data_IF_770158961041
#
_entry.id   IF_770158961041
#
_cell.length_a   1.000
_cell.length_b   1.000
_cell.length_c   1.000
_cell.angle_alpha   90.00
_cell.angle_beta   90.00
_cell.angle_gamma   90.00
#
_symmetry.space_group_name_H-M   'P 1'
#
loop_
_entity.id
_entity.type
_entity.pdbx_description
1 polymer ?
#
# COMPACT_ATOMS: atom_id res chain seq x y z
N UNK A 1 13.44 3.00 -17.81
CA UNK A 1 14.27 2.18 -16.52
C UNK A 1 13.92 0.69 -16.47
N UNK A 2 14.94 -0.22 -17.06
CA UNK A 2 14.01 -1.68 -17.20
C UNK A 2 14.30 -2.54 -16.12
N UNK A 3 13.31 -2.89 -15.73
CA UNK A 3 12.82 -3.58 -14.40
C UNK A 3 13.05 -5.10 -14.72
N UNK A 4 14.01 -5.70 -14.66
CA UNK A 4 14.27 -7.47 -14.06
C UNK A 4 13.09 -7.68 -13.27
N UNK A 5 13.09 -9.03 -13.89
CA UNK A 5 11.61 -10.13 -12.84
C UNK A 5 12.86 -10.75 -11.56
N UNK A 6 12.16 -10.76 -10.46
CA UNK A 6 13.08 -11.01 -9.71
C UNK A 6 13.38 -9.51 -8.85
N UNK A 7 13.35 -8.40 -9.31
CA UNK A 7 13.54 -7.14 -8.90
C UNK A 7 12.69 -6.77 -8.08
N UNK A 8 13.73 -6.39 -6.87
CA UNK A 8 13.20 -5.71 -5.62
C UNK A 8 12.93 -3.97 -6.14
N UNK A 9 11.71 -3.82 -6.06
CA UNK A 9 11.22 -2.27 -6.31
C UNK A 9 11.28 -1.26 -5.67
N UNK A 10 11.06 -2.23 -4.38
CA UNK A 10 10.63 -1.04 -2.92
C UNK A 10 11.13 -2.34 -1.70
N UNK A 11 11.82 -2.20 -1.03
CA UNK A 11 11.94 -3.05 0.07
C UNK A 11 11.90 -1.97 1.66
N UNK A 12 11.24 -2.05 2.58
CA UNK A 12 11.82 -1.57 4.02
C UNK A 12 11.76 -2.32 4.78
N UNK A 13 12.57 -2.27 6.15
CA UNK A 13 12.56 -3.36 6.89
C UNK A 13 11.19 -2.60 8.06
N UNK A 14 10.58 -4.36 7.92
CA UNK A 14 9.38 -4.31 8.24
C UNK A 14 8.82 -3.56 9.57
N UNK A 15 9.87 -3.34 10.48
CA UNK A 15 10.42 -2.63 12.23
C UNK A 15 10.60 -1.19 11.64
N UNK A 16 11.09 -0.87 10.65
CA UNK A 16 11.24 0.42 10.06
C UNK A 16 10.16 1.69 10.03
N UNK A 17 9.20 0.99 8.95
CA UNK A 17 7.73 1.62 8.60
C UNK A 17 7.40 1.99 9.62
N UNK A 18 7.48 3.38 9.87
CA UNK A 18 6.67 4.46 10.59
C UNK A 18 5.30 4.64 10.72
N UNK A 19 4.86 4.94 9.16
CA UNK A 19 3.43 4.95 8.23
C UNK A 19 3.48 4.41 6.97
N UNK A 20 2.27 4.01 6.88
CA UNK A 20 2.15 3.50 5.22
C UNK A 20 0.64 4.29 5.27
N UNK A 21 0.40 5.04 4.04
CA UNK A 21 -0.44 5.75 3.17
C UNK A 21 -0.99 5.13 1.94
N UNK A 22 -2.42 4.81 2.34
CA UNK A 22 -2.84 4.14 0.93
C UNK A 22 -4.22 4.99 0.46
N UNK A 23 -4.41 5.66 -0.25
CA UNK A 23 -5.11 6.98 -1.02
C UNK A 23 -5.63 6.32 -2.42
N UNK A 24 -7.15 6.10 -2.39
CA UNK A 24 -7.72 6.04 -3.41
C UNK A 24 -8.61 6.59 -3.68
N UNK A 25 -9.16 6.46 -4.68
CA UNK A 25 -10.30 7.80 -5.00
C UNK A 25 -11.75 7.79 -4.82
N UNK A 26 -11.69 6.69 -3.35
CA UNK A 26 -12.87 6.12 -2.50
C UNK A 26 -12.80 6.66 -1.05
N UNK A 27 -11.33 7.50 -0.87
CA UNK A 27 -10.80 7.53 0.20
C UNK A 27 -9.20 7.37 0.86
N UNK A 28 -8.72 7.24 2.04
CA UNK A 28 -7.13 7.47 2.40
C UNK A 28 -7.33 6.82 3.98
N UNK A 29 -6.32 5.42 3.50
CA UNK A 29 -6.19 4.98 4.73
C UNK A 29 -4.84 4.67 5.49
N UNK A 30 -4.35 5.47 6.59
CA UNK A 30 -2.93 5.57 6.99
C UNK A 30 -3.09 4.96 8.16
N UNK A 31 -1.49 4.27 8.62
CA UNK A 31 -1.02 3.28 9.57
C UNK A 31 0.16 3.73 10.29
N UNK A 32 -0.24 4.41 11.30
CA UNK A 32 1.23 5.12 11.91
C UNK A 32 1.59 4.34 12.84
N UNK A 33 2.55 4.16 13.18
CA UNK A 33 3.34 3.74 14.70
C UNK A 33 4.13 5.26 15.44
N UNK A 34 4.11 4.98 16.49
CA UNK A 34 5.16 6.64 17.14
C UNK A 34 6.98 5.54 17.68
N UNK A 35 6.54 4.51 17.27
CA UNK A 35 8.36 3.56 17.33
C UNK A 35 8.15 2.14 17.06
N UNK A 36 9.41 2.02 16.55
CA UNK A 36 9.50 0.31 15.86
C UNK A 36 9.02 -0.32 17.22
N UNK A 37 8.77 -1.69 16.66
CA UNK A 37 7.72 -2.40 17.47
C UNK A 37 6.73 -1.28 18.07
N UNK A 38 6.50 -0.59 17.83
CA UNK A 38 4.62 -0.09 18.69
C UNK A 38 3.84 -0.65 17.91
N UNK A 39 2.66 -0.72 18.03
CA UNK A 39 1.23 -0.71 17.81
C UNK A 39 0.80 -0.15 16.58
N UNK A 40 0.33 -0.44 15.29
CA UNK A 40 0.06 0.68 14.36
C UNK A 40 -1.10 1.36 14.94
N UNK A 41 -1.49 2.51 14.73
CA UNK A 41 -2.81 2.95 14.91
C UNK A 41 -3.27 3.29 14.10
N UNK A 42 -4.58 3.27 13.04
CA UNK A 42 -5.44 3.02 11.67
C UNK A 42 -5.87 4.56 11.98
N UNK A 43 -6.04 5.45 10.94
CA UNK A 43 -7.00 6.38 10.79
C UNK A 43 -7.63 6.40 8.97
N UNK A 44 -8.79 5.68 8.80
CA UNK A 44 -9.22 5.64 7.60
C UNK A 44 -10.51 7.04 7.31
N UNK A 45 -10.15 7.59 6.16
CA UNK A 45 -11.09 8.78 5.56
C UNK A 45 -11.84 8.53 4.67
N UNK A 46 -12.97 8.99 4.23
CA UNK A 46 -13.62 8.45 3.01
C UNK A 46 -14.44 10.25 2.36
N UNK A 47 -14.54 10.16 0.70
CA UNK A 47 -14.40 10.77 -0.05
C UNK A 47 -16.15 10.84 -0.33
N UNK A 48 -17.01 9.94 0.34
CA UNK A 48 -18.77 9.35 0.40
C UNK A 48 -18.59 10.30 1.37
N UNK A 49 -18.34 11.26 2.24
CA UNK A 49 -19.03 11.71 3.39
C UNK A 49 -18.93 11.03 5.00
N UNK A 50 -18.93 9.77 5.15
CA UNK A 50 -19.05 8.87 6.31
C UNK A 50 -17.98 8.94 7.21
N UNK A 51 -18.54 8.87 8.63
CA UNK A 51 -17.15 9.50 9.42
C UNK A 51 -15.94 8.58 9.39
N UNK A 52 -14.86 9.08 9.47
CA UNK A 52 -13.94 9.08 9.36
C UNK A 52 -13.65 7.56 10.69
N UNK A 53 -12.83 6.52 10.68
CA UNK A 53 -12.65 5.54 11.32
C UNK A 53 -11.24 5.43 11.77
N UNK A 54 -11.14 5.41 13.07
CA UNK A 54 -9.71 4.81 14.18
C UNK A 54 -10.08 3.55 14.94
N UNK A 55 -8.18 2.85 14.94
CA UNK A 55 -8.37 1.53 14.96
C UNK A 55 -7.24 1.44 15.57
N UNK A 56 -6.85 0.77 16.39
CA UNK A 56 -5.45 -0.14 16.72
C UNK A 56 -4.85 -1.19 16.10
N UNK A 57 -4.09 -1.61 14.88
CA UNK A 57 -3.80 -2.70 14.35
C UNK A 57 -3.76 -4.32 15.34
N UNK A 58 -4.51 -4.96 14.87
CA UNK A 58 -4.19 -6.15 15.29
C UNK A 58 -2.31 -6.82 15.47
N UNK A 59 -2.19 -7.92 15.43
CA UNK A 59 -0.71 -8.91 14.98
C UNK A 59 -0.86 -9.04 13.47
N UNK A 60 -2.06 -9.58 13.33
CA UNK A 60 -2.36 -9.66 11.99
C UNK A 60 -2.21 -8.59 10.96
N UNK A 61 -2.68 -7.46 11.00
CA UNK A 61 -2.12 -6.09 10.23
C UNK A 61 -0.20 -5.90 10.33
N UNK A 62 0.62 -6.33 11.42
CA UNK A 62 1.68 -5.86 11.40
C UNK A 62 2.26 -6.91 10.42
N UNK A 63 1.95 -7.77 10.22
CA UNK A 63 2.35 -9.10 9.36
C UNK A 63 1.95 -8.30 8.15
N UNK A 64 0.50 -8.51 7.70
CA UNK A 64 0.09 -8.06 6.49
C UNK A 64 0.69 -6.47 6.05
N UNK A 65 1.45 -5.64 6.87
CA UNK A 65 1.89 -4.63 6.53
C UNK A 65 3.57 -4.60 6.23
N UNK A 66 3.87 -5.83 6.85
CA UNK A 66 5.39 -6.82 6.60
C UNK A 66 5.18 -7.09 5.07
N UNK A 67 4.17 -7.55 4.50
CA UNK A 67 4.23 -8.19 3.46
C UNK A 67 4.08 -6.81 2.00
N UNK A 68 3.63 -5.90 2.52
CA UNK A 68 3.70 -4.28 1.99
C UNK A 68 4.78 -3.65 1.90
N UNK A 69 5.76 -4.12 2.94
CA UNK A 69 7.25 -3.98 3.06
C UNK A 69 7.63 -4.01 2.23
N UNK A 70 7.67 -5.17 0.90
CA UNK A 70 8.43 -5.50 0.14
C UNK A 70 7.64 -5.42 -1.48
N UNK A 71 7.72 -5.04 -2.45
CA UNK A 71 7.58 -5.01 -3.88
C UNK A 71 8.53 -5.67 -4.76
N UNK A 72 7.96 -7.06 -4.73
CA UNK A 72 9.27 -7.89 -5.79
C UNK A 72 7.99 -7.43 -7.35
N UNK A 73 9.24 -7.43 -8.36
CA UNK A 73 8.93 -7.46 -9.65
C UNK A 73 8.38 -8.82 -10.27
N UNK A 74 7.69 -9.25 -10.56
CA UNK A 74 7.35 -10.52 -11.47
C UNK A 74 7.88 -10.22 -13.07
N UNK A 75 7.72 -9.21 -12.88
CA UNK A 75 8.65 -8.82 -14.81
C UNK A 75 8.35 -7.24 -14.52
N UNK A 76 9.44 -7.06 -15.66
CA UNK A 76 9.46 -4.94 -15.53
C UNK A 76 7.93 -4.93 -16.67
N UNK A 77 7.77 -3.56 -17.28
CA UNK A 77 6.36 -3.82 -18.11
C UNK A 77 7.15 -2.12 -19.02
N UNK A 78 6.50 -2.04 -20.46
CA UNK A 78 6.81 -0.85 -20.67
C UNK A 78 5.49 0.26 -20.61
N UNK A 79 5.64 1.39 -20.82
CA UNK A 79 4.41 2.10 -20.70
C UNK A 79 3.22 1.26 -21.31
N UNK A 80 3.20 1.56 -22.33
CA UNK A 80 2.34 0.81 -23.41
C UNK A 80 1.87 -0.39 -22.85
N UNK A 81 2.44 -1.20 -22.20
CA UNK A 81 2.19 -2.77 -21.61
C UNK A 81 1.16 -2.28 -20.12
N UNK A 82 2.08 -1.57 -19.48
CA UNK A 82 1.10 -1.46 -18.21
C UNK A 82 -0.17 -0.68 -18.65
N UNK A 83 -0.45 0.21 -19.31
CA UNK A 83 -1.69 1.04 -20.14
C UNK A 83 -2.63 0.09 -20.75
N UNK A 84 -2.11 -1.04 -21.42
CA UNK A 84 -3.05 -1.96 -22.23
C UNK A 84 -3.89 -3.03 -20.95
N UNK A 85 -2.63 -3.65 -20.28
CA UNK A 85 -2.68 -4.67 -19.39
C UNK A 85 -3.41 -4.41 -17.83
N UNK A 86 -2.79 -3.22 -17.35
CA UNK A 86 -3.31 -2.70 -16.18
C UNK A 86 -4.10 -1.27 -16.09
N UNK A 87 -5.30 -1.36 -16.72
CA UNK A 87 -5.45 0.15 -17.27
C UNK A 87 -6.52 0.81 -15.77
N UNK A 88 -6.69 0.17 -15.05
CA UNK A 88 -7.58 0.41 -13.95
C UNK A 88 -6.31 1.26 -12.67
N UNK A 89 -6.04 2.20 -12.49
CA UNK A 89 -5.70 2.80 -11.20
C UNK A 89 -6.37 2.61 -9.92
N UNK A 90 -6.04 2.26 -8.99
CA UNK A 90 -5.92 1.45 -7.57
C UNK A 90 -5.94 2.29 -7.02
N UNK A 91 -5.00 3.11 -7.03
CA UNK A 91 -4.61 3.90 -5.43
C UNK A 91 -2.85 4.11 -5.65
N UNK A 92 -2.55 4.78 -4.78
CA UNK A 92 -1.00 5.51 -4.76
C UNK A 92 -0.89 4.89 -2.82
N UNK A 93 0.08 3.97 -2.96
CA UNK A 93 1.01 3.94 -1.45
C UNK A 93 2.09 4.89 -1.47
N UNK A 94 1.66 5.51 -0.56
CA UNK A 94 3.40 6.36 0.33
C UNK A 94 3.38 5.24 1.66
N UNK A 95 5.03 5.05 1.70
CA UNK A 95 5.36 4.65 2.83
C UNK A 95 6.85 5.30 3.38
N UNK A 96 6.84 5.44 4.35
CA UNK A 96 7.80 6.33 5.13
C UNK A 96 8.57 5.40 6.52
N UNK A 97 9.20 5.62 6.58
CA UNK A 97 10.27 3.98 7.21
C UNK A 97 11.24 5.66 8.27
N UNK A 98 11.60 4.43 9.66
CA UNK A 98 12.76 5.05 10.42
C UNK A 98 14.48 6.05 9.55
N UNK A 99 14.44 5.19 8.59
CA UNK A 99 15.88 4.86 8.09
C UNK A 99 15.72 6.48 7.18
N UNK A 100 16.53 7.01 7.01
CA UNK A 100 16.98 8.38 6.31
C UNK A 100 17.26 7.87 4.68
N UNK A 101 17.10 6.88 4.12
CA UNK A 101 17.06 6.95 2.77
C UNK A 101 15.88 7.85 2.02
N UNK A 102 16.00 7.94 0.79
CA UNK A 102 15.67 9.00 -0.12
C UNK A 102 13.76 7.96 -0.06
N UNK A 103 12.86 9.04 0.43
CA UNK A 103 11.45 8.60 0.61
C UNK A 103 11.20 7.88 -1.21
N UNK A 104 10.97 6.26 -0.81
CA UNK A 104 10.41 5.73 -1.89
C UNK A 104 9.42 6.50 -2.47
N UNK A 105 9.63 6.89 -3.75
CA UNK A 105 8.25 7.81 -4.53
C UNK A 105 7.22 6.99 -4.54
N UNK A 106 5.88 7.97 -4.03
CA UNK A 106 4.61 7.42 -4.49
C UNK A 106 4.58 6.31 -5.56
N UNK A 107 4.36 5.11 -5.03
CA UNK A 107 4.05 3.97 -5.99
C UNK A 107 2.64 4.00 -6.13
N UNK A 108 2.73 4.41 -7.75
CA UNK A 108 1.22 4.41 -7.79
C UNK A 108 0.90 2.92 -8.40
N UNK A 109 -0.34 2.53 -8.10
CA UNK A 109 -1.08 1.48 -8.32
C UNK A 109 -1.75 0.95 -9.05
N UNK A 110 -1.54 0.48 -10.32
CA UNK A 110 -2.82 -0.22 -11.33
C UNK A 110 -3.55 -1.87 -11.50
N UNK A 111 -4.45 -2.19 -11.53
CA UNK A 111 -5.33 -3.60 -11.83
C UNK A 111 -5.13 -3.83 -12.81
N UNK A 112 -5.13 -4.93 -13.58
CA UNK A 112 -5.75 -6.03 -14.67
C UNK A 112 -7.31 -5.51 -14.78
N UNK A 113 -8.08 -5.57 -15.80
CA UNK A 113 -9.32 -5.86 -15.44
C UNK A 113 -9.93 -6.53 -14.47
N UNK A 114 -9.54 -7.72 -14.41
CA UNK A 114 -10.44 -9.01 -13.45
C UNK A 114 -9.60 -8.50 -11.97
N UNK A 115 -9.05 -7.37 -11.96
CA UNK A 115 -8.44 -7.26 -10.68
C UNK A 115 -7.75 -8.61 -9.68
N UNK A 116 -6.88 -9.63 -10.85
CA UNK A 116 -6.60 -10.39 -10.08
C UNK A 116 -5.06 -10.10 -10.24
N UNK A 117 -4.45 -9.33 -10.81
CA UNK A 117 -2.85 -9.06 -10.95
C UNK A 117 -2.68 -7.33 -10.39
N UNK A 118 -2.15 -6.81 -9.96
CA UNK A 118 -1.28 -5.64 -10.09
C UNK A 118 0.07 -5.39 -10.73
N UNK A 119 0.47 -4.29 -11.37
CA UNK A 119 1.29 -3.62 -11.68
C UNK A 119 1.25 -2.21 -10.57
N UNK A 120 2.96 -1.53 -10.66
CA UNK A 120 2.92 -0.64 -9.78
C UNK A 120 3.70 0.43 -10.39
N UNK A 121 3.95 1.43 -10.13
CA UNK A 121 4.97 2.64 -10.98
C UNK A 121 5.64 3.08 -9.72
N UNK A 122 6.97 3.27 -10.10
CA UNK A 122 8.24 3.91 -9.13
C UNK A 122 8.99 4.56 -9.93
N UNK A 123 9.37 5.22 -9.49
CA UNK A 123 11.05 5.91 -9.82
C UNK A 123 10.53 6.14 -11.34
N UNK A 124 9.51 6.32 -12.15
CA UNK A 124 9.41 6.00 -13.84
C UNK A 124 9.40 4.80 -14.27
N UNK A 125 9.50 3.55 -13.99
CA UNK A 125 9.85 2.51 -13.88
C UNK A 125 8.60 1.79 -13.67
N UNK A 126 8.01 0.86 -14.49
CA UNK A 126 6.66 -0.25 -14.39
C UNK A 126 6.94 -1.48 -14.20
N UNK A 127 6.11 -1.87 -13.33
CA UNK A 127 6.40 -3.84 -13.52
C UNK A 127 4.92 -4.11 -13.01
N UNK A 128 4.73 -5.63 -13.24
CA UNK A 128 3.78 -6.24 -12.73
C UNK A 128 4.37 -6.94 -11.37
N UNK A 129 3.58 -6.65 -10.21
CA UNK A 129 3.99 -7.43 -8.86
C UNK A 129 3.64 -8.64 -8.43
N UNK A 130 3.94 -9.44 -7.60
CA UNK A 130 3.54 -10.62 -7.23
C UNK A 130 2.77 -10.05 -5.94
N UNK A 131 2.20 -9.04 -5.26
CA UNK A 131 1.45 -8.59 -4.62
C UNK A 131 0.27 -9.06 -4.89
N UNK A 132 -1.07 -9.73 -4.64
CA UNK A 132 -2.61 -9.80 -4.77
C UNK A 132 -3.03 -8.57 -4.43
N UNK A 133 -4.14 -8.34 -5.62
CA UNK A 133 -5.29 -7.01 -5.37
C UNK A 133 -5.78 -7.27 -3.86
N UNK A 134 -6.14 -8.68 -3.56
CA UNK A 134 -6.42 -9.26 -2.25
C UNK A 134 -6.00 -8.50 -0.88
N UNK A 135 -4.41 -8.30 -0.85
CA UNK A 135 -3.51 -7.79 -0.31
C UNK A 135 -3.52 -5.79 -0.19
N UNK A 136 -4.42 -5.24 -1.15
CA UNK A 136 -4.84 -4.27 -0.84
C UNK A 136 -6.26 -3.60 -0.39
N UNK A 137 -6.98 -4.66 -0.51
CA UNK A 137 -8.45 -4.24 -0.38
C UNK A 137 -8.85 -4.19 1.15
N UNK A 138 -7.71 -5.23 1.59
CA UNK A 138 -8.01 -5.07 3.23
C UNK A 138 -7.77 -4.09 3.90
N UNK A 139 -7.08 -3.12 2.99
CA UNK A 139 -6.50 -1.82 3.76
C UNK A 139 -7.52 -0.64 3.70
N UNK A 140 -8.49 -0.90 3.06
CA UNK A 140 -9.97 -0.12 3.00
C UNK A 140 -11.24 -0.78 3.76
N UNK A 141 -10.46 -1.84 4.61
CA UNK A 141 -11.56 -2.29 5.32
C UNK A 141 -10.89 -2.63 6.98
N UNK A 142 -9.44 -1.75 7.11
CA UNK A 142 -8.69 -2.10 8.30
C UNK A 142 -9.51 -1.99 9.72
N UNK A 143 -10.31 -1.19 9.54
CA UNK A 143 -11.20 -1.04 10.88
C UNK A 143 -12.59 -1.84 10.77
N UNK A 144 -13.00 -2.48 10.36
CA UNK A 144 -14.09 -3.40 9.42
C UNK A 144 -14.02 -4.59 10.46
N UNK A 145 -13.87 -4.34 12.20
CA UNK A 145 -13.78 -5.90 12.77
C UNK A 145 -13.36 -5.53 14.57
N UNK A 146 -13.26 -3.94 14.52
CA UNK A 146 -12.80 -3.09 15.99
C UNK A 146 -14.01 -2.30 15.73
N UNK A 147 -14.80 -2.18 17.38
CA UNK A 147 -15.82 -1.30 17.85
C UNK A 147 -15.35 0.21 17.51
N UNK A 148 -15.30 1.09 16.61
CA UNK A 148 -15.27 2.06 16.40
C UNK A 148 -15.45 2.99 17.92
N UNK A 149 -14.39 3.11 18.35
CA UNK A 149 -14.26 3.77 19.65
C UNK A 149 -14.68 5.28 19.30
N UNK A 150 -15.90 5.66 18.66
CA UNK A 150 -16.28 7.16 18.66
C UNK A 150 -16.17 7.75 20.15
N UNK A 151 -15.21 8.79 19.84
CA UNK A 151 -14.95 9.44 20.80
C UNK A 151 -16.81 11.01 21.32
N UNK A 152 -17.11 10.70 22.70
CA UNK A 152 -17.64 11.50 23.31
C UNK A 152 -17.44 13.13 22.89
#
# INVERSE_FOLDING_TARGET
MAIGEGATLVSFLPDAVMSLSYATPNGMTTAQRSAASAPYHILSTFTDGRPAQRCSASEDMARRLGKLATLTARRGLSREQREAAFPDQLGVIDVRDTVIAEPAGPVLVFANKDRTALAVVVDGGAAEVTLQAAELEWMEKACLGFPSTAQR
#
